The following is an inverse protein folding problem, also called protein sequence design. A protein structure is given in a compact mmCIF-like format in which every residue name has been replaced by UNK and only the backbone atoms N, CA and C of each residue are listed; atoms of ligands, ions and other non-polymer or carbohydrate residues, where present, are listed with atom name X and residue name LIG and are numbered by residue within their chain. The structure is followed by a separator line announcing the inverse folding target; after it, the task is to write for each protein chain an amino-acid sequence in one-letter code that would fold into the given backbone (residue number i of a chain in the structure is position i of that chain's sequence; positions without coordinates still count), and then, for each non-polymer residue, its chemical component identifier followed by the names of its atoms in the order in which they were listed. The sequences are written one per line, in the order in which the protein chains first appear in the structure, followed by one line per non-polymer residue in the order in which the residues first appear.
data_IF_366883032071
#
_entry.id   IF_366883032071
#
_cell.length_a   1.000
_cell.length_b   1.000
_cell.length_c   1.000
_cell.angle_alpha   90.00
_cell.angle_beta   90.00
_cell.angle_gamma   90.00
#
_symmetry.space_group_name_H-M   'P 1'
#
loop_
_entity.id
_entity.type
_entity.pdbx_description
1 polymer ?
#
# COMPACT_ATOMS: atom_id res chain seq x y z
N UNK A 1 -6.49 -8.48 16.79
CA UNK A 1 -6.00 -8.72 18.12
C UNK A 1 -4.69 -6.87 18.77
N UNK A 2 -4.46 -6.55 17.34
CA UNK A 2 -3.68 -5.08 17.59
C UNK A 2 -5.21 -4.29 18.39
N UNK A 3 -6.31 -4.33 17.63
CA UNK A 3 -7.10 -3.46 18.43
C UNK A 3 -7.66 -3.41 19.37
N UNK A 4 -7.67 -4.93 19.63
CA UNK A 4 -8.18 -5.38 21.44
C UNK A 4 -6.89 -5.28 21.91
N UNK A 5 -5.93 -5.05 21.99
CA UNK A 5 -4.78 -4.49 22.55
C UNK A 5 -4.48 -3.06 22.63
N UNK A 6 -5.41 -2.30 21.80
CA UNK A 6 -5.77 -0.86 22.21
C UNK A 6 -4.31 0.09 21.19
N UNK A 7 -3.74 -1.20 20.23
CA UNK A 7 -2.27 -0.45 19.94
C UNK A 7 -3.24 0.56 18.36
N UNK A 8 -4.46 0.98 17.96
CA UNK A 8 -4.74 1.68 17.34
C UNK A 8 -4.54 3.31 17.95
N UNK A 9 -4.21 3.39 19.10
CA UNK A 9 -4.24 4.26 20.05
C UNK A 9 -3.29 5.34 20.76
N UNK A 10 -2.65 6.13 20.14
CA UNK A 10 -2.01 7.07 20.79
C UNK A 10 -1.92 6.80 22.41
N UNK A 11 -2.85 6.86 23.05
CA UNK A 11 -2.83 6.91 24.27
C UNK A 11 -2.10 5.89 24.81
N UNK A 12 -2.55 4.87 24.40
CA UNK A 12 -2.17 2.92 24.66
C UNK A 12 -0.34 3.45 24.53
N UNK A 13 0.28 4.13 23.81
CA UNK A 13 1.87 4.10 24.13
C UNK A 13 2.25 4.90 24.69
N UNK A 14 1.71 5.80 25.34
CA UNK A 14 2.15 6.93 26.05
C UNK A 14 2.83 6.98 26.98
N UNK A 15 2.46 5.83 28.09
CA UNK A 15 3.54 5.61 29.07
C UNK A 15 5.13 4.36 29.18
N UNK A 16 4.61 3.78 27.62
CA UNK A 16 5.74 3.05 27.23
C UNK A 16 6.70 3.38 27.13
N UNK A 17 7.88 2.57 27.33
CA UNK A 17 9.45 2.78 26.72
C UNK A 17 9.84 3.20 25.27
N UNK A 18 10.37 4.35 25.25
CA UNK A 18 10.45 4.67 23.36
C UNK A 18 10.77 3.26 22.74
N UNK A 19 11.32 2.50 22.67
CA UNK A 19 11.63 1.35 21.85
C UNK A 19 10.48 0.52 22.22
N UNK A 20 10.00 0.15 22.90
CA UNK A 20 8.43 -0.25 22.74
C UNK A 20 7.30 -0.38 22.35
N UNK A 21 7.47 1.60 22.44
CA UNK A 21 6.31 2.24 21.50
C UNK A 21 6.25 1.93 20.39
N UNK A 22 8.08 2.49 20.03
CA UNK A 22 8.11 2.19 18.27
C UNK A 22 8.03 0.76 17.84
N UNK A 23 8.35 -0.48 18.56
CA UNK A 23 7.64 -1.62 17.94
C UNK A 23 6.97 -2.21 18.17
N UNK A 24 5.98 -1.42 18.64
CA UNK A 24 4.04 -2.05 18.60
C UNK A 24 3.52 -1.00 17.65
N UNK A 25 3.88 0.27 17.57
CA UNK A 25 3.92 1.24 16.25
C UNK A 25 4.06 0.20 14.81
N UNK A 26 5.35 -0.12 15.12
CA UNK A 26 5.61 -1.18 13.01
C UNK A 26 4.71 -1.97 13.55
N UNK A 27 4.88 -2.95 14.36
CA UNK A 27 3.30 -4.21 14.84
C UNK A 27 1.94 -3.62 14.11
N UNK A 28 1.36 -2.51 14.69
CA UNK A 28 -0.06 -1.87 14.06
C UNK A 28 0.52 -1.57 12.72
N UNK A 29 0.96 -0.74 12.09
CA UNK A 29 1.22 -0.03 10.86
C UNK A 29 1.38 -1.46 9.81
N UNK A 30 2.23 -2.50 10.35
CA UNK A 30 2.53 -3.55 9.44
C UNK A 30 1.04 -4.25 8.81
N UNK A 31 0.50 -4.72 10.12
CA UNK A 31 -0.61 -5.26 10.18
C UNK A 31 -2.35 -4.12 9.28
N UNK A 32 -2.01 -2.75 9.59
CA UNK A 32 -2.93 -2.01 9.25
C UNK A 32 -2.64 -2.04 7.66
N UNK A 33 -1.18 -2.20 7.32
CA UNK A 33 -0.97 -2.41 5.59
C UNK A 33 -1.49 -3.53 4.50
N UNK A 34 -1.19 -4.66 5.45
CA UNK A 34 -2.03 -6.04 5.15
C UNK A 34 -2.83 -5.97 5.15
N UNK A 35 -3.95 -5.62 5.75
CA UNK A 35 -5.27 -6.00 5.81
C UNK A 35 -6.03 -4.60 4.89
N UNK A 36 -5.23 -3.50 4.49
CA UNK A 36 -5.92 -2.55 3.44
C UNK A 36 -5.55 -3.44 2.42
N UNK A 37 -4.76 -4.03 2.10
CA UNK A 37 -4.59 -4.74 0.76
C UNK A 37 -5.07 -6.31 0.66
N UNK A 38 -5.46 -6.88 1.86
CA UNK A 38 -6.36 -7.99 1.10
C UNK A 38 -7.42 -7.70 1.11
N UNK A 39 -7.88 -7.11 2.31
CA UNK A 39 -9.36 -5.89 1.76
C UNK A 39 -9.88 -5.49 0.58
N UNK A 40 -8.86 -5.20 -0.20
CA UNK A 40 -9.20 -4.14 -1.29
C UNK A 40 -9.28 -5.83 -2.43
N UNK A 41 -8.51 -5.98 -2.46
CA UNK A 41 -7.89 -7.39 -3.21
C UNK A 41 -9.39 -8.61 -3.07
N UNK A 42 -9.93 -8.94 -1.83
CA UNK A 42 -10.79 -9.71 -1.52
C UNK A 42 -12.18 -8.85 -1.71
N UNK A 43 -12.42 -7.58 -2.04
CA UNK A 43 -13.95 -7.29 -1.85
C UNK A 43 -14.52 -6.71 -0.63
N UNK A 44 -13.49 -6.64 0.06
CA UNK A 44 -14.26 -7.03 1.96
C UNK A 44 -13.35 -5.68 2.61
N UNK A 45 -14.66 -4.86 2.99
CA UNK A 45 -14.27 -4.10 4.36
C UNK A 45 -13.16 -4.19 4.58
N UNK A 46 -12.11 -3.35 5.23
CA UNK A 46 -11.15 -3.49 5.75
C UNK A 46 -11.44 -3.89 7.54
N UNK A 47 -10.90 -4.28 8.25
CA UNK A 47 -11.03 -3.91 9.98
C UNK A 47 -10.38 -3.40 10.42
N UNK A 48 -9.63 -2.29 9.68
CA UNK A 48 -8.92 -0.82 10.69
C UNK A 48 -9.26 0.22 9.94
N UNK A 49 -10.73 0.76 10.26
CA UNK A 49 -11.39 2.25 9.77
C UNK A 49 -10.61 3.48 10.17
N UNK A 50 -10.00 3.98 9.08
CA UNK A 50 -9.05 5.32 9.09
C UNK A 50 -9.65 5.78 10.30
N UNK A 51 -11.25 6.50 10.03
CA UNK A 51 -11.67 7.84 11.03
C UNK A 51 -11.28 6.99 12.55
N UNK A 52 -11.40 5.47 13.05
CA UNK A 52 -11.27 5.13 14.27
C UNK A 52 -9.63 4.48 14.66
N UNK A 53 -8.52 5.88 14.08
CA UNK A 53 -7.15 5.52 14.58
C UNK A 53 -6.63 6.62 14.79
N UNK A 54 -5.96 6.71 15.59
CA UNK A 54 -5.31 7.90 16.28
C UNK A 54 -4.13 7.52 16.90
N UNK A 55 -3.79 6.36 16.37
CA UNK A 55 -2.07 6.05 16.45
C UNK A 55 -0.84 6.84 15.91
N UNK A 56 -0.29 7.23 16.47
CA UNK A 56 0.93 8.09 15.87
C UNK A 56 2.02 7.11 15.09
N UNK A 57 2.08 7.89 13.90
CA UNK A 57 2.75 7.11 12.75
C UNK A 57 4.60 6.63 13.23
N UNK A 58 5.16 5.86 12.99
CA UNK A 58 6.63 5.72 13.34
C UNK A 58 7.61 7.20 13.22
N UNK A 59 8.98 7.12 13.99
CA UNK A 59 9.35 8.05 13.87
C UNK A 59 10.96 7.52 13.20
N UNK A 60 11.48 8.17 12.42
CA UNK A 60 12.02 7.41 11.28
C UNK A 60 13.58 7.65 12.35
N UNK A 61 14.64 6.34 12.22
CA UNK A 61 15.65 6.31 12.88
C UNK A 61 16.80 7.57 12.58
N UNK A 62 17.41 8.10 13.82
CA UNK A 62 18.69 8.70 13.18
C UNK A 62 20.39 7.87 12.27
N UNK A 63 20.03 6.64 12.66
CA UNK A 63 21.16 5.53 12.32
C UNK A 63 20.77 5.15 10.64
N UNK A 64 21.42 6.01 9.97
CA UNK A 64 21.74 6.05 8.23
C UNK A 64 21.21 4.68 7.99
N UNK A 65 21.48 3.62 8.39
CA UNK A 65 21.46 1.87 7.97
C UNK A 65 19.91 1.54 8.16
N UNK A 66 19.10 2.18 9.13
CA UNK A 66 17.87 1.96 9.54
C UNK A 66 16.73 2.72 8.68
N UNK A 67 17.13 4.36 8.99
CA UNK A 67 16.56 5.30 8.39
C UNK A 67 15.67 4.92 6.72
N UNK A 68 16.36 3.94 6.28
CA UNK A 68 15.59 3.84 4.66
C UNK A 68 14.28 2.86 4.95
N UNK A 69 14.30 2.05 5.57
CA UNK A 69 13.20 1.15 6.30
C UNK A 69 12.04 1.83 6.53
N UNK A 70 12.45 2.74 7.48
CA UNK A 70 11.53 3.48 8.49
C UNK A 70 11.01 4.41 7.55
N UNK A 71 11.70 5.10 6.65
CA UNK A 71 11.22 5.43 5.41
C UNK A 71 10.23 5.30 5.00
N UNK A 72 10.10 3.73 4.10
CA UNK A 72 9.66 2.87 3.64
C UNK A 72 8.33 3.02 4.08
N UNK A 73 8.54 2.80 5.32
CA UNK A 73 7.49 1.76 5.91
C UNK A 73 6.58 2.42 5.91
N UNK A 74 6.98 4.38 5.74
CA UNK A 74 5.92 5.33 6.29
C UNK A 74 5.38 5.19 5.10
N UNK A 75 5.74 5.43 4.07
CA UNK A 75 5.23 5.84 2.45
C UNK A 75 4.49 4.52 2.11
N UNK A 76 4.94 2.75 2.81
CA UNK A 76 4.07 1.94 2.41
C UNK A 76 2.78 2.12 3.25
N UNK A 77 2.57 2.75 4.67
CA UNK A 77 1.39 3.10 5.45
C UNK A 77 0.47 4.23 4.95
N UNK A 78 1.06 4.96 3.63
CA UNK A 78 0.26 6.13 3.15
C UNK A 78 -0.50 5.26 2.00
N UNK A 79 0.66 4.09 1.53
CA UNK A 79 -0.11 3.55 -0.34
C UNK A 79 -1.15 2.54 0.63
N UNK A 80 -1.47 2.03 1.97
CA UNK A 80 -1.92 1.17 1.97
C UNK A 80 -3.26 2.02 2.71
N UNK A 81 -3.40 3.36 3.06
CA UNK A 81 -4.30 4.39 3.13
C UNK A 81 -5.45 4.53 1.81
N UNK A 82 -4.39 4.84 0.46
CA UNK A 82 -4.98 4.65 -0.75
C UNK A 82 -5.47 3.49 -0.51
N UNK A 83 -5.31 2.38 -0.62
CA UNK A 83 -6.05 1.34 -1.12
C UNK A 83 -7.13 1.22 -0.09
N UNK A 84 -7.15 1.64 0.94
CA UNK A 84 -8.39 1.33 2.03
C UNK A 84 -9.25 2.53 1.44
N UNK A 85 -9.04 3.36 0.83
CA UNK A 85 -9.52 4.91 0.66
C UNK A 85 -10.22 4.09 -1.44
N UNK A 86 -9.57 3.28 -1.92
CA UNK A 86 -9.99 2.81 -3.34
C UNK A 86 -11.54 2.05 -3.13
N UNK A 87 -11.04 1.15 -1.79
CA UNK A 87 -12.53 0.28 -1.91
C UNK A 87 -13.73 0.91 -1.61
N UNK A 88 -13.68 2.07 0.17
CA UNK A 88 -14.33 2.56 0.40
C UNK A 88 -15.12 3.85 -0.27
N UNK A 89 -14.45 4.16 -1.59
CA UNK A 89 -14.75 5.59 -2.50
C UNK A 89 -15.30 4.65 -3.40
N UNK A 90 -14.88 3.39 -3.75
CA UNK A 90 -15.16 2.73 -5.03
C UNK A 90 -16.24 1.50 -5.24
N UNK A 91 -15.93 0.74 -4.84
CA UNK A 91 -16.42 -0.55 -4.08
C UNK A 91 -17.16 -0.65 -3.13
N UNK A 92 -17.09 -0.12 -2.07
CA UNK A 92 -18.36 0.08 -0.94
C UNK A 92 -19.87 -0.34 -1.65
N UNK A 93 -20.71 -0.75 -0.80
CA UNK A 93 -22.09 -0.50 -0.94
C UNK A 93 -21.94 0.83 -0.67
N UNK A 94 -21.81 1.76 -0.13
CA UNK A 94 -21.76 2.72 -0.12
C UNK A 94 -21.46 3.64 -1.41
N UNK A 95 -20.22 3.89 -2.23
CA UNK A 95 -19.46 3.74 -3.65
C UNK A 95 -20.68 3.50 -4.27
N UNK A 96 -21.69 2.32 -4.03
CA UNK A 96 -22.22 1.85 -5.20
C UNK A 96 -23.55 2.80 -5.45
N UNK A 97 -23.64 3.68 -4.51
CA UNK A 97 -24.78 4.96 -4.27
C UNK A 97 -24.45 6.20 -4.83
N UNK A 98 -22.88 6.19 -4.95
CA UNK A 98 -22.59 7.57 -5.33
C UNK A 98 -22.90 7.51 -7.01
N UNK A 99 -22.92 9.27 -6.96
CA UNK A 99 -23.35 9.55 -8.77
C UNK A 99 -21.97 9.38 -9.58
N UNK A 100 -22.57 9.94 -10.78
CA UNK A 100 -21.21 9.05 -11.91
C UNK A 100 -20.14 10.64 -11.72
N UNK A 101 -20.35 11.61 -11.27
CA UNK A 101 -19.88 12.53 -10.61
C UNK A 101 -18.40 12.85 -9.66
N UNK A 102 -19.33 12.13 -8.68
CA UNK A 102 -18.57 12.13 -7.72
C UNK A 102 -17.50 10.43 -7.74
N UNK A 103 -17.87 9.15 -8.55
CA UNK A 103 -17.03 8.35 -8.83
C UNK A 103 -15.99 8.73 -9.52
N UNK A 104 -16.02 9.61 -10.71
CA UNK A 104 -15.05 10.30 -11.11
C UNK A 104 -14.46 11.16 -10.60
N UNK A 105 -14.85 11.90 -9.85
CA UNK A 105 -13.69 12.49 -9.11
C UNK A 105 -12.90 11.69 -8.02
N UNK A 106 -13.66 10.60 -7.45
CA UNK A 106 -12.94 9.60 -6.69
C UNK A 106 -11.66 8.94 -7.36
N UNK A 107 -12.17 8.61 -9.02
CA UNK A 107 -11.03 7.63 -9.61
C UNK A 107 -9.75 8.70 -10.02
N UNK A 108 -9.94 10.05 -10.14
CA UNK A 108 -9.28 11.25 -10.60
C UNK A 108 -8.30 11.53 -9.39
N UNK A 109 -8.89 11.38 -8.04
CA UNK A 109 -8.03 12.05 -7.15
C UNK A 109 -7.15 10.75 -6.46
N UNK A 110 -7.51 9.69 -6.59
CA UNK A 110 -7.29 8.35 -5.86
C UNK A 110 -5.98 8.19 -7.05
N UNK A 111 -6.05 8.10 -8.24
CA UNK A 111 -4.95 7.75 -9.73
C UNK A 111 -3.68 8.45 -9.10
N UNK A 112 -4.29 10.05 -9.20
CA UNK A 112 -3.01 10.85 -8.49
C UNK A 112 -2.48 10.41 -7.81
N UNK A 113 -3.13 10.37 -6.23
CA UNK A 113 -2.90 9.85 -4.99
C UNK A 113 -1.77 9.23 -5.05
N UNK A 114 -2.04 7.70 -5.43
CA UNK A 114 -1.67 6.74 -6.37
C UNK A 114 -0.05 6.57 -6.76
N UNK A 115 -0.74 7.89 -8.06
CA UNK A 115 1.40 8.30 -8.37
C UNK A 115 2.07 8.84 -7.45
N UNK A 116 1.90 9.90 -6.86
CA UNK A 116 1.91 10.47 -5.70
C UNK A 116 2.75 9.33 -5.06
N UNK A 117 2.27 8.75 -4.42
CA UNK A 117 2.71 7.48 -3.53
C UNK A 117 3.90 6.65 -3.66
N UNK A 118 3.24 6.18 -5.16
CA UNK A 118 4.52 5.60 -6.06
C UNK A 118 5.28 6.40 -6.21
N UNK A 119 5.81 7.62 -6.57
CA UNK A 119 7.00 8.39 -6.82
C UNK A 119 7.87 8.78 -5.29
N UNK A 120 6.84 8.67 -4.42
CA UNK A 120 7.61 8.84 -3.14
C UNK A 120 8.52 7.43 -2.45
N UNK A 121 7.86 6.54 -2.85
CA UNK A 121 8.70 5.35 -2.60
C UNK A 121 9.92 4.92 -3.83
N UNK A 122 10.41 5.14 -4.64
CA UNK A 122 10.83 5.20 -5.93
C UNK A 122 11.84 6.55 -5.28
N UNK A 123 11.70 7.78 -4.75
CA UNK A 123 12.93 8.84 -4.38
C UNK A 123 13.89 7.90 -3.13
N UNK A 124 12.92 7.16 -1.75
CA UNK A 124 13.84 6.81 -1.05
C UNK A 124 15.03 5.97 -1.81
N UNK A 125 16.41 6.79 -1.31
CA UNK A 125 17.56 6.30 -1.45
C UNK A 125 18.06 5.20 -0.35
N UNK A 126 17.96 3.87 -0.82
CA UNK A 126 18.09 2.78 -0.44
C UNK A 126 19.34 2.31 0.00
N UNK A 127 20.24 2.72 -0.80
CA UNK A 127 21.55 1.97 -1.09
C UNK A 127 22.51 1.45 0.49
N UNK A 128 22.28 2.53 1.69
CA UNK A 128 22.91 2.48 3.08
C UNK A 128 22.19 1.63 3.45
N UNK A 129 20.98 1.18 3.37
CA UNK A 129 20.20 0.35 4.33
C UNK A 129 20.47 -0.79 4.79
N UNK A 130 20.31 -1.41 6.06
CA UNK A 130 20.42 -2.58 6.43
C UNK A 130 19.80 -3.30 5.55
N UNK A 131 20.49 -4.98 4.57
CA UNK A 131 20.05 -5.40 3.53
C UNK A 131 19.24 -4.83 2.23
N UNK A 132 20.06 -3.68 2.26
CA UNK A 132 20.22 -2.84 0.55
C UNK A 132 19.64 -3.60 -0.04
N UNK A 133 20.08 -4.78 -0.60
CA UNK A 133 19.33 -5.63 -1.26
C UNK A 133 18.21 -5.87 -1.25
N UNK A 134 17.54 -6.18 -0.05
CA UNK A 134 15.92 -6.26 -0.12
C UNK A 134 15.22 -5.44 -0.17
N UNK A 135 15.44 -4.49 0.43
CA UNK A 135 14.61 -2.72 0.17
C UNK A 135 14.55 -2.08 -1.11
N UNK A 136 15.81 -2.83 -2.02
CA UNK A 136 15.62 -2.61 -3.55
C UNK A 136 14.72 -3.24 -4.33
N UNK A 137 14.78 -4.67 -3.67
CA UNK A 137 14.07 -5.33 -4.40
C UNK A 137 12.24 -5.07 -3.99
N UNK A 138 12.25 -4.29 -3.01
CA UNK A 138 11.10 -3.99 -2.58
C UNK A 138 11.07 -2.51 -3.75
N UNK A 139 11.70 -1.83 -3.11
CA UNK A 139 11.38 -0.23 -4.18
C UNK A 139 11.38 -0.87 -5.73
N UNK A 140 12.15 -1.60 -6.33
CA UNK A 140 11.72 -2.27 -7.62
C UNK A 140 9.94 -3.05 -7.96
N UNK A 141 9.59 -3.32 -6.76
CA UNK A 141 7.97 -4.12 -6.71
C UNK A 141 7.10 -3.13 -6.80
N UNK A 142 7.50 -1.36 -6.25
CA UNK A 142 6.55 -0.25 -6.37
C UNK A 142 5.83 0.21 -7.17
N UNK A 143 6.66 -0.06 -8.61
CA UNK A 143 5.98 0.14 -9.99
C UNK A 143 5.17 -0.61 -10.28
N UNK A 144 5.07 -2.30 -10.00
CA UNK A 144 4.28 -3.16 -10.66
C UNK A 144 2.66 -3.23 -9.53
N UNK A 145 2.72 -3.04 -8.10
CA UNK A 145 2.34 -2.54 -7.61
C UNK A 145 1.06 -1.51 -7.38
N UNK A 146 1.83 -0.30 -8.16
CA UNK A 146 1.17 0.98 -8.11
C UNK A 146 0.30 0.68 -9.24
N UNK A 147 0.82 -0.07 -10.25
CA UNK A 147 0.08 -0.03 -11.32
C UNK A 147 -1.57 -1.22 -11.24
N UNK A 148 -0.97 -2.22 -10.63
CA UNK A 148 -1.84 -2.61 -10.34
C UNK A 148 -3.14 -2.70 -9.50
N UNK A 149 -2.66 -1.54 -8.62
CA UNK A 149 -3.87 -0.90 -8.09
C UNK A 149 -4.11 0.13 -9.08
N UNK A 150 -3.82 1.11 -9.64
CA UNK A 150 -4.26 1.76 -10.97
C UNK A 150 -5.30 1.15 -11.52
N UNK A 151 -4.87 -0.23 -12.08
CA UNK A 151 -5.90 -1.10 -13.19
C UNK A 151 -7.33 -1.40 -12.50
N UNK A 152 -7.04 -1.70 -10.68
CA UNK A 152 -8.32 -1.55 -9.91
C UNK A 152 -9.14 -0.04 -10.02
N UNK A 153 -8.36 0.99 -9.78
CA UNK A 153 -8.73 2.57 -9.73
C UNK A 153 -9.60 2.16 -11.09
N UNK A 154 -8.98 2.19 -12.16
CA UNK A 154 -9.84 2.69 -13.67
C UNK A 154 -10.78 1.30 -14.16
N UNK A 155 -10.66 0.12 -13.63
CA UNK A 155 -12.01 -0.75 -13.81
C UNK A 155 -13.18 -0.25 -13.29
N UNK A 156 -13.05 0.93 -11.84
CA UNK A 156 -14.59 1.25 -11.66
C UNK A 156 -15.08 2.45 -12.43
N UNK A 157 -14.41 2.55 -13.70
CA UNK A 157 -15.33 3.27 -14.79
C UNK A 157 -16.09 2.53 -15.32
N UNK A 158 -15.98 1.60 -15.49
CA UNK A 158 -16.95 0.86 -16.18
C UNK A 158 -18.14 0.07 -14.89
N UNK A 159 -19.14 0.12 -15.46
CA UNK A 159 -20.44 0.01 -14.24
C UNK A 159 -20.55 -1.53 -14.54
N UNK A 160 -20.84 -2.20 -13.30
CA UNK A 160 -21.07 -4.25 -13.29
C UNK A 160 -22.29 -4.27 -14.59
N UNK A 161 -23.18 -2.88 -14.89
CA UNK A 161 -24.20 -3.47 -16.11
C UNK A 161 -23.50 -4.10 -17.51
N UNK A 162 -22.18 -3.33 -17.53
CA UNK A 162 -21.47 -3.60 -18.84
C UNK A 162 -19.90 -4.09 -18.10
N UNK A 163 -19.85 -4.95 -17.38
CA UNK A 163 -18.75 -5.83 -16.80
C UNK A 163 -17.91 -6.21 -17.70
N UNK A 164 -18.11 -6.00 -19.25
CA UNK A 164 -17.26 -6.67 -20.29
C UNK A 164 -16.45 -5.36 -21.38
N UNK A 165 -16.63 -3.90 -21.08
CA UNK A 165 -16.01 -3.36 -21.17
C UNK A 165 -14.82 -3.13 -20.30
N UNK A 166 -13.54 -2.52 -20.89
CA UNK A 166 -12.41 -2.62 -20.43
C UNK A 166 -12.03 -0.69 -20.78
N UNK A 167 -12.30 0.17 -19.70
CA UNK A 167 -11.35 1.47 -20.84
C UNK A 167 -10.17 1.59 -20.97
N UNK A 168 -9.36 2.31 -21.91
CA UNK A 168 -8.24 2.29 -22.26
C UNK A 168 -6.96 2.74 -21.25
N UNK A 169 -7.72 3.52 -20.40
CA UNK A 169 -7.11 3.44 -18.96
C UNK A 169 -6.25 1.99 -17.86
N UNK A 170 -8.04 1.87 -17.71
CA UNK A 170 -8.14 0.48 -17.42
C UNK A 170 -7.10 -0.61 -17.81
N UNK A 171 -6.88 -0.91 -19.31
CA UNK A 171 -5.83 -1.52 -20.03
C UNK A 171 -4.71 -1.16 -19.95
N UNK A 172 -4.49 0.06 -19.80
CA UNK A 172 -2.66 0.70 -20.21
C UNK A 172 -1.98 0.25 -18.64
N UNK A 173 -3.46 0.88 -17.76
CA UNK A 173 -2.36 0.19 -16.32
C UNK A 173 -2.36 -1.17 -16.14
N UNK A 174 -3.25 -2.22 -16.25
CA UNK A 174 -2.96 -3.95 -16.41
C UNK A 174 -1.43 -3.97 -17.26
N UNK A 175 -1.56 -3.43 -18.68
CA UNK A 175 -0.50 -3.80 -19.54
C UNK A 175 1.09 -3.51 -18.44
N UNK A 176 0.89 -2.23 -18.00
CA UNK A 176 2.01 -1.80 -17.31
C UNK A 176 2.64 -2.46 -15.74
N UNK A 177 1.66 -3.24 -15.42
CA UNK A 177 1.48 -4.12 -14.06
C UNK A 177 2.41 -5.21 -14.73
N UNK A 178 1.64 -5.95 -15.81
CA UNK A 178 2.54 -7.12 -16.00
C UNK A 178 3.53 -7.05 -16.77
N UNK A 179 4.01 -5.83 -17.03
CA UNK A 179 5.32 -5.73 -18.04
C UNK A 179 6.27 -5.18 -16.63
N UNK A 180 5.84 -4.35 -15.76
CA UNK A 180 6.42 -4.11 -14.59
C UNK A 180 6.87 -5.40 -13.82
N UNK A 181 6.11 -6.08 -13.39
CA UNK A 181 5.79 -7.64 -12.71
C UNK A 181 6.96 -8.20 -13.42
N UNK A 182 6.72 -8.73 -14.71
CA UNK A 182 7.81 -9.42 -15.43
C UNK A 182 9.15 -8.78 -15.35
N UNK A 183 9.48 -7.38 -15.53
CA UNK A 183 10.73 -6.57 -15.19
C UNK A 183 11.63 -7.17 -13.90
N UNK A 184 10.76 -6.89 -12.74
CA UNK A 184 10.72 -7.25 -11.30
C UNK A 184 11.34 -8.59 -11.16
N UNK A 185 10.03 -9.71 -11.59
CA UNK A 185 10.65 -10.92 -11.83
C UNK A 185 11.88 -11.17 -12.10
N UNK A 186 13.01 -10.75 -13.05
CA UNK A 186 14.01 -10.77 -13.55
C UNK A 186 15.09 -10.47 -12.71
N UNK A 187 14.64 -9.54 -11.73
CA UNK A 187 15.49 -9.20 -10.51
C UNK A 187 16.01 -10.33 -9.02
N UNK A 188 14.56 -11.28 -9.49
CA UNK A 188 14.42 -12.15 -8.29
C UNK A 188 15.03 -13.44 -8.97
N UNK A 189 14.70 -13.52 -10.00
CA UNK A 189 15.16 -15.30 -10.71
C UNK A 189 16.15 -15.32 -10.48
N UNK A 190 17.75 -14.48 -10.47
CA UNK A 190 18.61 -15.40 -10.22
C UNK A 190 19.70 -14.99 -8.99
N UNK A 191 18.67 -14.71 -7.81
CA UNK A 191 19.21 -14.37 -6.31
C UNK A 191 18.79 -16.15 -5.87
N UNK A 192 19.46 -16.30 -4.66
CA UNK A 192 19.54 -17.28 -3.99
C UNK A 192 17.93 -17.22 -3.27
N UNK A 193 17.75 -18.92 -3.34
CA UNK A 193 16.33 -19.48 -2.97
C UNK A 193 15.26 -18.92 -2.04
N UNK A 194 15.95 -18.26 -0.95
CA UNK A 194 15.50 -17.52 -0.01
C UNK A 194 14.79 -15.97 -0.27
N UNK A 195 15.38 -15.50 -1.34
CA UNK A 195 15.59 -14.38 -1.81
C UNK A 195 14.34 -14.31 -2.64
N UNK A 196 14.33 -15.99 -3.72
CA UNK A 196 13.24 -16.01 -4.53
C UNK A 196 11.76 -15.86 -3.56
N UNK A 197 12.06 -16.26 -2.57
CA UNK A 197 10.63 -16.20 -1.51
C UNK A 197 10.60 -15.19 -1.03
N UNK A 198 11.42 -14.03 -0.84
CA UNK A 198 10.93 -12.83 -0.70
C UNK A 198 10.20 -12.00 -1.96
N UNK A 199 9.79 -12.45 -2.96
CA UNK A 199 9.07 -12.27 -4.56
C UNK A 199 7.79 -12.42 -3.89
N UNK A 200 8.24 -13.88 -3.49
CA UNK A 200 6.22 -14.33 -3.23
C UNK A 200 5.68 -14.04 -2.20
N UNK A 201 6.43 -13.62 -1.07
CA UNK A 201 5.67 -12.80 0.23
C UNK A 201 5.52 -11.52 0.34
N UNK A 202 5.81 -10.78 -0.67
CA UNK A 202 5.54 -9.34 -0.63
C UNK A 202 4.10 -8.79 -1.42
#
# INVERSE_FOLDING_TARGET
MCQSMGLHRSYTLANDKSSIAESKRHAFWSLYTIDKNVSLNMGLTSHFPDHDIDADLITPSNDPKRRPWDLMSLVIVEFASIQGRVYDELYSAAASKASDEQRWAAIDKLSSDLVTVRDKLLAIDVSLGYYAESLHGMAACADFIAYSVLTVIYRAQTRPRDATAISSQCYEAAALALHSHLKCFTYFRDRQTHKQTEYVNW
#
